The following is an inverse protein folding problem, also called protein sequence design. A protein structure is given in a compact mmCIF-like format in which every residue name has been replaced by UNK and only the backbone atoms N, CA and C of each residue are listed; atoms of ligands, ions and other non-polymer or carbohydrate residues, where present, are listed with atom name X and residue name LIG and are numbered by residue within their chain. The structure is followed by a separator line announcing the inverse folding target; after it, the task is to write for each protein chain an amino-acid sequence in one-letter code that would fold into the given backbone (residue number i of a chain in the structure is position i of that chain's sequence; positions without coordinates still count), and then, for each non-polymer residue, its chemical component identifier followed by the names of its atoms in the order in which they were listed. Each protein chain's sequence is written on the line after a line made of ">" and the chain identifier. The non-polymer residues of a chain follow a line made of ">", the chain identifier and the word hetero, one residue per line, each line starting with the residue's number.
data_IF_226888329223
#
_entry.id   IF_226888329223
#
_cell.length_a   1.000
_cell.length_b   1.000
_cell.length_c   1.000
_cell.angle_alpha   90.00
_cell.angle_beta   90.00
_cell.angle_gamma   90.00
#
_symmetry.space_group_name_H-M   'P 1'
#
loop_
_entity.id
_entity.type
_entity.pdbx_description
1 polymer ?
#
# COMPACT_ATOMS: atom_id res chain seq x y z
N UNK A 1 17.02 -24.77 -3.27
CA UNK A 1 17.43 -24.17 -2.39
C UNK A 1 16.41 -23.47 -1.64
N UNK A 2 16.25 -22.97 -0.56
CA UNK A 2 15.00 -22.33 0.19
C UNK A 2 16.20 -20.92 0.00
N UNK A 3 15.33 -19.58 -0.42
CA UNK A 3 15.95 -18.39 -0.74
C UNK A 3 15.68 -17.86 0.51
N UNK A 4 14.61 -17.81 1.12
CA UNK A 4 14.36 -17.30 2.73
C UNK A 4 14.26 -15.75 2.16
N UNK A 5 13.20 -15.69 1.40
CA UNK A 5 12.84 -14.11 0.63
C UNK A 5 12.21 -13.32 1.95
N UNK A 6 12.49 -12.05 1.63
CA UNK A 6 12.08 -11.45 3.32
C UNK A 6 10.62 -10.49 2.27
N UNK A 7 9.50 -10.71 3.20
CA UNK A 7 8.17 -10.39 2.83
C UNK A 7 8.44 -8.95 2.47
N UNK A 8 7.12 -8.80 1.31
CA UNK A 8 7.04 -7.24 1.11
C UNK A 8 6.19 -6.54 2.15
N UNK A 9 5.51 -6.74 2.82
CA UNK A 9 4.34 -6.55 3.90
C UNK A 9 5.61 -6.48 4.95
N UNK A 10 5.04 -5.45 5.48
CA UNK A 10 5.86 -4.55 6.46
C UNK A 10 5.75 -5.47 8.15
N UNK A 11 4.75 -6.02 8.26
CA UNK A 11 4.07 -6.29 9.48
C UNK A 11 4.41 -7.44 9.70
N UNK A 12 4.13 -8.43 8.28
CA UNK A 12 4.78 -9.93 7.79
C UNK A 12 6.88 -9.88 8.13
N UNK A 13 6.69 -8.53 7.49
CA UNK A 13 8.80 -8.64 8.06
C UNK A 13 9.19 -8.42 9.35
N UNK A 14 8.16 -7.72 9.86
CA UNK A 14 8.43 -7.17 11.65
C UNK A 14 8.20 -8.79 12.08
N UNK A 15 7.50 -9.57 12.02
CA UNK A 15 7.17 -10.97 12.45
C UNK A 15 8.05 -11.84 12.36
N UNK A 16 8.71 -11.17 11.11
CA UNK A 16 10.03 -12.69 10.72
C UNK A 16 11.44 -11.95 11.51
N UNK A 17 11.26 -10.83 11.65
CA UNK A 17 12.14 -10.35 12.45
C UNK A 17 12.13 -10.36 13.52
N UNK A 18 11.64 -10.95 14.27
CA UNK A 18 11.12 -10.88 15.82
C UNK A 18 11.59 -12.39 15.49
N UNK A 19 11.17 -13.31 15.11
CA UNK A 19 11.39 -15.11 14.78
C UNK A 19 13.03 -15.17 14.68
N UNK A 20 13.19 -14.27 14.08
CA UNK A 20 14.95 -14.73 13.80
C UNK A 20 15.68 -13.93 14.69
N UNK A 21 15.24 -12.88 15.70
CA UNK A 21 15.41 -12.59 17.38
C UNK A 21 15.60 -13.31 18.10
N UNK A 22 14.02 -13.87 18.04
CA UNK A 22 14.10 -15.39 19.14
C UNK A 22 14.48 -15.88 19.20
N UNK A 23 14.88 -16.71 17.92
CA UNK A 23 15.84 -17.77 17.44
C UNK A 23 17.53 -17.46 17.71
N UNK A 24 17.86 -16.11 17.83
CA UNK A 24 19.36 -15.45 18.04
C UNK A 24 19.25 -15.53 19.49
N UNK A 25 18.39 -15.62 20.13
CA UNK A 25 18.45 -15.50 21.94
C UNK A 25 18.91 -16.19 22.20
N UNK A 26 17.87 -17.96 21.86
CA UNK A 26 18.43 -18.85 22.03
C UNK A 26 19.57 -19.83 21.78
N UNK A 27 20.25 -19.34 20.68
CA UNK A 27 20.84 -20.55 20.11
C UNK A 27 22.17 -19.56 19.43
N UNK A 28 22.33 -18.20 19.52
CA UNK A 28 23.26 -17.32 19.06
C UNK A 28 24.80 -18.01 19.84
N UNK A 29 24.47 -17.86 20.93
CA UNK A 29 26.14 -18.75 21.90
C UNK A 29 26.33 -20.07 21.28
N UNK A 30 25.24 -21.02 20.91
CA UNK A 30 25.28 -22.28 21.34
C UNK A 30 26.13 -22.67 19.64
N UNK A 31 26.15 -22.24 18.65
CA UNK A 31 25.83 -22.17 17.21
C UNK A 31 27.18 -21.13 16.92
N UNK A 32 27.72 -20.07 17.91
CA UNK A 32 28.76 -19.62 17.83
C UNK A 32 28.79 -18.16 16.60
N UNK A 33 27.44 -17.57 16.78
CA UNK A 33 27.24 -16.53 16.06
C UNK A 33 27.53 -15.15 16.45
N UNK A 34 28.73 -14.57 15.96
CA UNK A 34 29.60 -13.49 16.39
C UNK A 34 28.97 -12.00 15.52
N UNK A 35 28.76 -11.63 14.23
CA UNK A 35 28.35 -10.45 13.53
C UNK A 35 27.11 -10.13 13.60
N UNK A 36 26.05 -10.81 13.99
CA UNK A 36 24.32 -10.54 13.81
C UNK A 36 24.21 -11.07 14.84
N UNK A 37 24.01 -10.78 16.29
CA UNK A 37 23.93 -11.02 17.42
C UNK A 37 22.14 -10.79 17.56
N UNK A 38 21.54 -10.98 18.61
CA UNK A 38 20.48 -10.71 18.67
C UNK A 38 20.01 -9.24 18.88
N UNK A 39 21.17 -8.91 20.19
CA UNK A 39 20.97 -7.24 20.17
C UNK A 39 20.93 -6.14 19.34
N UNK A 40 21.58 -6.55 18.04
CA UNK A 40 21.71 -6.01 16.94
C UNK A 40 20.63 -5.81 16.08
N UNK A 41 20.24 -7.09 15.73
CA UNK A 41 19.07 -7.89 15.15
C UNK A 41 17.55 -6.46 15.97
N UNK A 42 17.61 -6.91 16.97
CA UNK A 42 16.76 -5.92 18.05
C UNK A 42 16.35 -4.28 17.73
N UNK A 43 17.33 -3.99 18.08
CA UNK A 43 18.31 -2.79 17.63
C UNK A 43 17.18 -2.16 16.51
N UNK A 44 17.77 -3.07 14.95
CA UNK A 44 17.28 -2.21 13.85
C UNK A 44 16.11 -2.69 13.65
N UNK A 45 15.36 -3.75 14.34
CA UNK A 45 13.63 -4.11 14.38
C UNK A 45 12.39 -2.97 15.14
N UNK A 46 13.46 -2.82 16.10
CA UNK A 46 12.92 -1.44 17.33
C UNK A 46 12.70 -0.19 16.23
N UNK A 47 14.03 0.47 15.95
CA UNK A 47 14.05 1.48 15.29
C UNK A 47 13.41 1.16 14.05
N UNK A 48 13.08 0.22 13.04
CA UNK A 48 12.04 0.28 11.56
C UNK A 48 10.96 0.12 12.44
N UNK A 49 10.38 -0.38 13.71
CA UNK A 49 9.02 -0.50 14.55
C UNK A 49 8.27 1.41 14.50
N UNK A 50 9.57 1.64 15.41
CA UNK A 50 9.31 3.08 15.42
C UNK A 50 8.99 4.16 14.63
N UNK A 51 9.68 4.01 13.38
CA UNK A 51 9.74 5.14 12.60
C UNK A 51 8.46 4.19 11.60
N UNK A 52 7.95 3.23 11.47
CA UNK A 52 6.60 3.15 11.23
C UNK A 52 5.44 3.82 11.94
N UNK A 53 5.69 3.67 13.24
CA UNK A 53 4.48 4.01 13.87
C UNK A 53 4.17 5.82 13.89
N UNK A 54 5.62 6.06 14.06
CA UNK A 54 5.65 7.84 13.56
C UNK A 54 4.89 8.39 12.45
N UNK A 55 5.20 7.36 11.26
CA UNK A 55 4.77 8.16 9.70
C UNK A 55 3.22 7.43 9.99
N UNK A 56 2.92 6.38 10.76
CA UNK A 56 1.25 6.49 10.82
C UNK A 56 0.82 7.18 11.52
N UNK A 57 1.20 7.83 12.92
CA UNK A 57 0.91 8.75 13.13
C UNK A 57 0.85 9.98 12.44
N UNK A 58 1.63 10.36 11.40
CA UNK A 58 1.38 11.41 10.37
C UNK A 58 0.33 11.26 9.29
N UNK A 59 -0.39 10.08 9.35
CA UNK A 59 -1.41 9.77 8.35
C UNK A 59 -2.41 10.18 9.03
N UNK A 60 -2.41 9.54 10.25
CA UNK A 60 -3.88 9.86 11.44
C UNK A 60 -4.49 11.38 11.67
N UNK A 61 -2.83 12.21 12.03
CA UNK A 61 -2.83 13.63 12.14
C UNK A 61 -3.94 14.20 10.92
N UNK A 62 -3.77 13.68 9.80
CA UNK A 62 -4.02 14.56 8.75
C UNK A 62 -5.31 14.77 8.31
N UNK A 63 -6.23 13.72 9.50
CA UNK A 63 -7.40 13.86 9.22
C UNK A 63 -8.40 14.81 10.20
N UNK A 64 -7.45 15.24 11.12
CA UNK A 64 -7.73 16.19 12.12
C UNK A 64 -7.57 17.25 11.51
N UNK A 65 -6.21 17.77 10.94
CA UNK A 65 -5.52 19.32 10.88
C UNK A 65 -7.01 19.37 8.66
N UNK A 66 -7.45 18.20 8.26
CA UNK A 66 -8.20 18.42 7.11
C UNK A 66 -9.31 19.05 8.41
N UNK A 67 -10.14 18.55 8.92
CA UNK A 67 -11.27 18.80 9.53
C UNK A 67 -11.42 20.54 10.22
N UNK A 68 -10.00 20.50 10.69
CA UNK A 68 -9.92 21.68 11.07
C UNK A 68 -9.84 23.11 9.68
N UNK A 69 -9.26 22.55 9.12
CA UNK A 69 -9.34 23.47 8.08
C UNK A 69 -10.72 23.90 7.30
N UNK A 70 -11.71 22.54 7.20
CA UNK A 70 -12.73 22.63 6.50
C UNK A 70 -13.68 23.72 7.36
N UNK A 71 -13.35 23.24 8.94
CA UNK A 71 -14.67 24.28 9.81
C UNK A 71 -13.78 25.91 10.04
N UNK A 72 -12.37 25.58 9.67
CA UNK A 72 -12.13 27.43 10.02
C UNK A 72 -12.69 27.84 8.25
N UNK A 73 -12.86 26.97 7.07
CA UNK A 73 -13.16 27.74 5.91
C UNK A 73 -14.80 28.05 5.83
N UNK A 74 -15.55 27.10 6.36
CA UNK A 74 -16.95 27.03 6.82
C UNK A 74 -17.37 28.49 7.42
N UNK A 75 -16.60 28.40 8.34
CA UNK A 75 -16.60 29.79 9.30
C UNK A 75 -16.19 31.09 8.38
N UNK A 76 -15.10 30.85 7.50
CA UNK A 76 -14.79 32.05 6.67
C UNK A 76 -15.97 32.35 5.68
N UNK A 77 -16.66 31.41 4.89
CA UNK A 77 -17.35 31.37 4.30
C UNK A 77 -18.91 32.11 4.90
N UNK A 78 -19.13 31.62 5.69
CA UNK A 78 -20.35 32.19 6.41
C UNK A 78 -20.13 33.66 6.96
N UNK A 79 -19.17 33.83 7.01
CA UNK A 79 -18.44 35.47 7.28
C UNK A 79 -18.33 36.57 6.36
N UNK A 80 -18.18 35.94 4.92
CA UNK A 80 -17.97 36.92 3.72
C UNK A 80 -19.33 36.72 3.63
N UNK A 81 -20.52 35.94 3.54
CA UNK A 81 -21.44 36.23 3.22
C UNK A 81 -22.66 36.79 3.98
N UNK A 82 -22.38 37.18 5.22
CA UNK A 82 -22.97 37.91 6.07
C UNK A 82 -22.58 39.20 6.28
N UNK A 83 -20.76 39.19 5.78
CA UNK A 83 -20.43 40.78 5.86
C UNK A 83 -21.08 41.53 4.43
N UNK A 84 -20.96 41.05 3.05
CA UNK A 84 -21.23 40.87 1.88
C UNK A 84 -23.53 41.75 2.58
N UNK A 85 -24.08 40.78 2.98
CA UNK A 85 -25.28 41.36 3.13
C UNK A 85 -25.33 42.51 3.97
N UNK A 86 -24.68 42.99 4.73
CA UNK A 86 -24.27 44.18 6.14
C UNK A 86 -24.10 45.52 4.95
N UNK A 87 -23.07 45.26 4.17
CA UNK A 87 -21.99 46.28 2.99
C UNK A 87 -23.42 46.55 2.18
N UNK A 88 -24.13 45.73 2.04
CA UNK A 88 -25.16 45.94 0.93
C UNK A 88 -25.90 46.96 1.05
N UNK A 89 -26.14 47.00 2.50
CA UNK A 89 -27.29 48.23 2.82
C UNK A 89 -26.53 49.37 2.47
N UNK A 90 -25.43 49.88 2.62
CA UNK A 90 -24.74 50.97 2.06
C UNK A 90 -24.13 51.04 1.00
N UNK A 91 -23.21 49.58 -0.03
CA UNK A 91 -22.90 50.05 -1.35
C UNK A 91 -23.89 49.82 -1.79
N UNK A 92 -25.08 49.32 -1.68
CA UNK A 92 -25.90 48.44 -3.00
C UNK A 92 -26.16 47.12 -3.04
N UNK A 93 -27.04 46.73 -3.38
CA UNK A 93 -26.98 44.74 -3.67
C UNK A 93 -26.22 44.55 -5.14
N UNK A 94 -25.65 45.38 -5.82
CA UNK A 94 -25.44 44.48 -6.75
C UNK A 94 -24.39 45.28 -6.93
N UNK A 95 -23.40 44.63 -7.43
CA UNK A 95 -21.69 44.50 -7.98
C UNK A 95 -21.15 46.07 -8.77
N UNK A 96 -20.68 47.18 -7.93
CA UNK A 96 -20.42 48.68 -8.82
C UNK A 96 -18.75 48.40 -8.18
N UNK A 97 -18.41 49.97 -8.70
CA UNK A 97 -17.00 50.24 -8.26
C UNK A 97 -17.31 50.59 -6.93
N UNK A 98 -18.20 51.16 -5.96
CA UNK A 98 -17.63 51.01 -4.72
C UNK A 98 -17.78 49.95 -4.10
N UNK A 99 -17.53 48.70 -4.42
CA UNK A 99 -17.30 47.88 -4.07
C UNK A 99 -15.89 47.26 -4.33
N UNK A 100 -15.36 48.23 -4.57
CA UNK A 100 -13.56 47.67 -5.40
C UNK A 100 -13.10 47.84 -3.83
N UNK A 101 -12.80 48.62 -3.04
CA UNK A 101 -12.38 48.84 -1.90
C UNK A 101 -12.35 47.47 -1.06
N UNK A 102 -13.17 47.00 -1.12
CA UNK A 102 -13.98 45.51 -0.03
C UNK A 102 -12.92 44.75 -0.25
N UNK A 103 -12.15 44.84 -1.61
CA UNK A 103 -11.29 43.10 -2.38
C UNK A 103 -12.38 42.25 -2.87
N UNK A 104 -13.35 42.02 -2.77
CA UNK A 104 -14.21 41.62 -3.77
C UNK A 104 -13.59 41.07 -5.44
N UNK A 105 -13.34 39.94 -5.47
CA UNK A 105 -12.78 39.66 -6.87
C UNK A 105 -13.39 39.67 -7.66
N UNK A 106 -13.08 39.52 -8.99
CA UNK A 106 -13.65 39.59 -10.24
C UNK A 106 -14.96 40.13 -10.87
N UNK A 107 -15.37 41.04 -9.70
CA UNK A 107 -16.00 42.15 -10.35
C UNK A 107 -17.33 41.55 -9.80
N UNK A 108 -17.13 40.73 -8.57
CA UNK A 108 -18.63 40.28 -8.71
C UNK A 108 -18.78 39.99 -6.60
N UNK A 109 -19.90 39.83 -6.51
CA UNK A 109 -20.10 39.88 -4.77
C UNK A 109 -20.07 38.50 -4.70
N UNK A 110 -20.21 37.25 -5.59
CA UNK A 110 -19.99 35.76 -5.19
C UNK A 110 -19.12 35.55 -4.10
N UNK A 111 -19.70 34.76 -3.35
CA UNK A 111 -18.57 34.07 -1.99
C UNK A 111 -17.56 33.54 -3.05
N UNK A 112 -16.19 33.41 -3.01
CA UNK A 112 -14.89 32.73 -4.14
C UNK A 112 -15.16 31.12 -3.71
N UNK A 113 -14.80 30.48 -4.86
CA UNK A 113 -14.98 29.18 -5.13
C UNK A 113 -14.00 28.33 -4.33
N UNK A 114 -12.53 29.38 -4.40
CA UNK A 114 -11.11 28.34 -3.85
C UNK A 114 -11.22 29.13 -2.53
N UNK A 115 -10.08 27.79 -1.79
CA UNK A 115 -9.61 28.43 0.10
C UNK A 115 -9.13 29.57 -0.37
N UNK A 116 -8.18 29.83 -0.85
CA UNK A 116 -6.86 30.92 -1.11
C UNK A 116 -8.13 32.54 -1.56
N UNK A 117 -8.79 32.45 -2.45
CA UNK A 117 -9.61 33.50 -2.76
C UNK A 117 -10.35 33.89 -1.19
N UNK A 118 -10.77 32.72 -0.79
CA UNK A 118 -11.51 33.40 0.25
C UNK A 118 -10.82 33.85 1.60
N UNK A 119 -9.81 33.18 1.87
CA UNK A 119 -8.80 34.07 2.35
C UNK A 119 -8.19 35.26 2.12
N UNK A 120 -7.69 35.24 0.99
CA UNK A 120 -7.10 37.12 0.63
C UNK A 120 -8.45 37.81 0.61
N UNK A 121 -9.88 37.85 0.62
CA UNK A 121 -10.70 38.62 0.92
C UNK A 121 -11.56 38.50 2.24
N UNK A 122 -11.37 37.54 3.77
CA UNK A 122 -11.43 37.91 4.68
C UNK A 122 -9.94 39.05 4.51
N UNK A 123 -8.80 38.72 4.67
CA UNK A 123 -8.12 39.69 4.83
C UNK A 123 -8.37 40.90 4.16
N UNK A 124 -9.14 41.06 2.96
CA UNK A 124 -9.38 42.13 2.73
C UNK A 124 -10.35 43.06 3.43
N UNK A 125 -11.49 42.39 3.95
CA UNK A 125 -12.47 42.49 4.18
C UNK A 125 -12.15 43.06 5.75
N UNK A 126 -10.83 42.73 6.59
CA UNK A 126 -10.56 43.05 7.39
C UNK A 126 -9.41 44.33 6.94
N UNK A 127 -8.94 44.55 6.58
CA UNK A 127 -8.72 46.03 6.06
C UNK A 127 -9.52 46.83 5.99
N UNK A 128 -10.75 46.93 4.91
CA UNK A 128 -11.58 47.47 4.36
C UNK A 128 -12.40 47.68 6.15
N UNK A 129 -13.00 47.12 6.92
CA UNK A 129 -13.36 47.50 8.25
C UNK A 129 -12.88 47.85 8.82
N UNK A 130 -11.19 47.96 9.09
CA UNK A 130 -10.73 49.14 10.03
C UNK A 130 -10.16 50.27 9.32
N UNK A 131 -10.37 50.33 8.30
CA UNK A 131 -10.40 51.94 7.77
C UNK A 131 -11.83 52.32 7.63
N UNK A 132 -13.24 51.38 7.91
CA UNK A 132 -14.69 52.00 7.91
C UNK A 132 -15.28 51.56 8.73
N UNK A 133 -14.77 51.89 9.99
CA UNK A 133 -15.88 51.75 11.30
C UNK A 133 -16.85 51.71 11.39
N UNK A 134 -17.55 52.99 10.65
CA UNK A 134 -19.06 53.38 10.36
C UNK A 134 -19.54 51.70 10.06
N UNK A 135 -19.02 51.06 9.07
CA UNK A 135 -19.36 49.75 8.45
C UNK A 135 -19.36 48.29 9.62
N UNK A 136 -18.59 48.71 10.85
CA UNK A 136 -19.12 47.61 11.48
C UNK A 136 -20.12 47.36 11.74
N UNK A 137 -20.73 46.13 12.12
CA UNK A 137 -21.96 46.12 12.30
C UNK A 137 -21.46 44.84 13.91
N UNK A 138 -20.90 44.74 14.99
CA UNK A 138 -21.26 44.43 15.88
C UNK A 138 -21.99 42.84 16.59
N UNK A 139 -23.41 43.38 16.69
CA UNK A 139 -24.51 42.33 16.89
C UNK A 139 -24.70 40.93 15.41
N UNK A 140 -23.83 41.71 14.47
CA UNK A 140 -24.23 40.56 13.35
C UNK A 140 -22.43 39.89 13.37
N UNK A 141 -21.69 40.12 13.76
CA UNK A 141 -20.03 40.03 13.98
C UNK A 141 -19.68 40.48 12.83
N UNK A 142 -20.13 41.47 12.28
CA UNK A 142 -19.61 41.86 11.23
C UNK A 142 -18.47 42.94 11.68
N UNK A 143 -16.90 42.44 12.03
CA UNK A 143 -16.12 43.20 12.38
C UNK A 143 -14.80 42.68 12.13
N UNK A 144 -13.83 43.84 12.25
CA UNK A 144 -12.25 43.90 11.57
C UNK A 144 -12.02 42.97 12.81
N UNK A 145 -12.37 42.76 13.76
CA UNK A 145 -11.39 41.96 14.88
C UNK A 145 -11.77 40.29 14.25
N UNK A 146 -13.37 40.08 14.02
CA UNK A 146 -13.66 38.82 13.60
C UNK A 146 -13.25 38.62 12.58
N UNK A 147 -12.77 39.42 11.44
CA UNK A 147 -11.87 39.39 10.62
C UNK A 147 -10.58 38.30 10.79
N UNK A 148 -10.35 39.03 11.54
CA UNK A 148 -8.10 38.89 11.65
C UNK A 148 -8.68 37.85 12.62
N UNK A 149 -9.75 36.91 13.41
CA UNK A 149 -8.83 35.97 13.91
C UNK A 149 -9.93 34.57 12.99
N UNK A 150 -10.76 34.88 11.92
CA UNK A 150 -10.62 34.29 10.93
C UNK A 150 -9.87 33.58 9.49
N UNK A 151 -8.67 35.00 9.37
CA UNK A 151 -7.74 34.91 8.70
C UNK A 151 -6.46 34.50 9.53
N UNK A 152 -6.44 34.46 10.45
CA UNK A 152 -5.54 33.40 10.90
C UNK A 152 -6.16 32.51 11.09
N UNK A 153 -6.87 31.54 11.69
CA UNK A 153 -7.46 30.22 11.86
C UNK A 153 -7.43 29.94 10.63
N UNK A 154 -7.60 29.99 9.53
CA UNK A 154 -7.83 29.84 8.19
C UNK A 154 -6.35 29.19 7.60
N UNK A 155 -5.59 30.14 7.80
CA UNK A 155 -4.15 30.77 7.43
C UNK A 155 -3.45 29.43 8.36
N UNK A 156 -3.45 29.63 9.39
CA UNK A 156 -2.90 28.39 10.70
C UNK A 156 -3.13 27.32 9.99
N UNK A 157 -4.05 26.73 10.20
CA UNK A 157 -4.90 25.66 9.29
C UNK A 157 -4.23 24.95 8.24
N UNK A 158 -4.14 25.80 7.34
CA UNK A 158 -3.60 25.38 5.79
C UNK A 158 -2.38 24.94 6.22
N UNK A 159 -1.37 26.40 6.65
CA UNK A 159 0.07 26.27 7.41
C UNK A 159 0.53 24.67 7.81
N UNK A 160 -0.77 24.37 8.80
CA UNK A 160 -0.29 22.67 9.63
C UNK A 160 -0.82 21.65 8.64
N UNK A 161 -1.96 21.70 7.90
CA UNK A 161 -1.39 20.67 6.74
C UNK A 161 -0.17 20.67 5.67
N UNK A 162 0.00 21.22 5.57
CA UNK A 162 1.41 21.97 4.88
C UNK A 162 2.40 21.41 5.39
N UNK A 163 2.58 21.67 6.47
CA UNK A 163 3.96 21.36 7.22
C UNK A 163 3.70 19.65 7.78
N UNK A 164 2.35 19.16 7.62
CA UNK A 164 2.21 17.55 8.12
C UNK A 164 2.43 17.29 6.83
N UNK A 165 1.98 17.14 5.69
CA UNK A 165 3.09 16.74 4.04
C UNK A 165 4.33 16.65 4.24
N UNK A 166 4.39 17.89 4.71
CA UNK A 166 6.45 17.65 4.81
C UNK A 166 6.93 16.67 5.67
N UNK A 167 6.53 16.97 6.92
CA UNK A 167 7.17 15.83 8.00
C UNK A 167 6.67 14.67 7.76
N UNK A 168 5.19 14.49 7.02
CA UNK A 168 4.87 13.07 6.71
C UNK A 168 5.41 12.28 5.85
N UNK A 169 6.35 12.79 4.69
CA UNK A 169 7.32 12.78 3.71
C UNK A 169 8.42 12.12 4.44
N UNK A 170 9.20 13.04 5.49
CA UNK A 170 10.43 12.42 6.07
C UNK A 170 10.14 11.48 6.89
N UNK A 171 9.20 11.47 7.72
CA UNK A 171 9.06 10.06 8.58
C UNK A 171 9.52 8.88 7.46
N UNK A 172 8.41 8.94 6.01
CA UNK A 172 7.89 7.83 5.22
C UNK A 172 9.69 7.45 5.10
N UNK A 173 10.32 8.90 4.73
CA UNK A 173 12.00 8.19 4.36
C UNK A 173 12.61 7.39 5.19
N UNK A 174 12.94 8.04 6.90
CA UNK A 174 13.27 7.76 7.78
C UNK A 174 12.88 6.46 7.93
N UNK A 175 11.35 5.72 7.73
CA UNK A 175 11.13 4.65 7.82
C UNK A 175 11.82 3.63 6.72
N UNK A 176 11.75 4.37 5.69
CA UNK A 176 12.37 3.12 4.56
C UNK A 176 13.98 3.16 4.86
N UNK A 177 14.57 4.00 5.02
CA UNK A 177 16.05 3.71 5.64
C UNK A 177 15.73 2.87 6.49
N UNK A 178 15.00 2.63 7.61
CA UNK A 178 15.14 1.79 9.19
C UNK A 178 14.76 0.27 8.65
N UNK A 179 13.94 0.10 7.37
CA UNK A 179 13.47 -0.72 6.86
C UNK A 179 14.37 -1.72 6.05
N UNK A 180 15.28 -0.70 5.07
CA UNK A 180 16.29 -1.57 4.98
C UNK A 180 17.64 -1.52 5.34
N UNK A 181 17.85 -1.18 6.50
CA UNK A 181 18.68 -1.27 7.49
C UNK A 181 18.13 -2.81 7.87
N UNK A 182 16.92 -3.01 8.70
CA UNK A 182 16.68 -4.10 9.06
C UNK A 182 16.54 -5.26 8.24
N UNK A 183 16.22 -5.18 7.07
CA UNK A 183 16.77 -6.10 5.92
C UNK A 183 18.21 -6.55 5.45
N UNK A 184 19.23 -5.85 5.22
CA UNK A 184 20.46 -5.65 5.45
C UNK A 184 21.12 -6.94 7.05
N UNK A 185 20.54 -6.53 8.17
CA UNK A 185 20.56 -7.22 8.91
C UNK A 185 20.01 -8.43 9.35
N UNK A 186 18.98 -8.68 8.70
CA UNK A 186 18.23 -10.23 8.91
C UNK A 186 18.83 -10.65 7.75
N UNK A 187 19.50 -10.76 6.43
CA UNK A 187 20.36 -11.08 5.51
C UNK A 187 21.48 -11.40 6.05
N UNK A 188 22.02 -10.86 6.83
CA UNK A 188 23.33 -11.04 7.25
C UNK A 188 23.78 -12.47 8.14
N UNK A 189 22.31 -12.24 9.10
CA UNK A 189 21.96 -13.29 9.72
C UNK A 189 21.89 -14.46 8.98
N UNK A 190 20.91 -14.97 8.27
CA UNK A 190 20.88 -15.83 6.94
C UNK A 190 22.28 -16.26 6.56
N UNK A 191 23.01 -15.12 6.16
CA UNK A 191 24.08 -15.59 5.70
C UNK A 191 24.90 -16.45 6.99
N UNK A 192 25.11 -15.42 8.17
CA UNK A 192 26.24 -16.15 9.19
C UNK A 192 25.74 -17.64 9.24
N UNK A 193 24.28 -17.93 9.05
CA UNK A 193 23.93 -19.03 9.68
C UNK A 193 24.23 -20.15 8.30
N UNK A 194 24.38 -19.77 7.41
CA UNK A 194 24.49 -20.39 6.39
C UNK A 194 26.39 -20.91 6.08
N UNK A 195 26.79 -20.17 7.12
CA UNK A 195 28.44 -20.39 7.00
C UNK A 195 28.96 -21.43 8.75
N UNK A 196 27.81 -21.41 9.41
CA UNK A 196 27.70 -22.56 10.72
C UNK A 196 26.42 -23.61 11.00
N UNK A 197 25.59 -23.85 9.97
CA UNK A 197 24.83 -24.67 10.18
C UNK A 197 24.97 -25.65 8.83
N UNK A 198 24.35 -26.81 8.76
CA UNK A 198 24.25 -27.47 7.60
C UNK A 198 23.29 -26.98 7.18
N UNK A 199 22.89 -27.00 5.41
CA UNK A 199 21.59 -27.12 4.61
C UNK A 199 20.43 -27.32 5.05
N UNK A 200 20.73 -28.84 6.04
CA UNK A 200 19.53 -29.34 6.37
C UNK A 200 18.95 -29.08 7.58
N UNK A 201 20.06 -28.47 8.36
CA UNK A 201 19.84 -28.82 9.73
C UNK A 201 18.28 -28.25 10.80
N UNK A 202 17.98 -28.76 11.32
CA UNK A 202 16.27 -28.70 11.88
C UNK A 202 16.48 -26.85 12.23
N UNK A 203 17.49 -26.44 13.54
CA UNK A 203 17.86 -24.93 13.97
C UNK A 203 16.79 -24.23 12.89
N UNK A 204 17.06 -24.03 11.78
CA UNK A 204 16.70 -23.07 10.79
C UNK A 204 15.39 -22.54 11.11
N UNK A 205 14.18 -23.39 11.23
CA UNK A 205 13.16 -23.33 11.59
C UNK A 205 13.10 -22.72 13.47
N UNK A 206 14.12 -22.90 14.29
CA UNK A 206 14.09 -21.79 15.41
C UNK A 206 14.31 -20.56 15.23
N UNK A 207 14.79 -20.42 13.88
CA UNK A 207 15.07 -18.82 13.37
C UNK A 207 13.79 -18.31 12.34
N UNK A 208 12.73 -19.10 12.62
CA UNK A 208 11.54 -19.04 11.61
C UNK A 208 11.41 -18.64 10.26
N UNK A 209 12.91 -19.50 9.70
CA UNK A 209 13.20 -19.68 8.68
C UNK A 209 13.14 -21.40 7.96
N UNK A 210 13.48 -21.30 6.91
CA UNK A 210 12.98 -22.96 6.05
C UNK A 210 14.81 -23.09 5.80
N UNK A 211 15.25 -24.60 6.29
CA UNK A 211 16.43 -24.96 6.12
C UNK A 211 16.86 -24.86 4.09
N UNK A 212 17.83 -24.79 4.12
CA UNK A 212 18.47 -24.00 2.66
C UNK A 212 18.21 -25.30 1.56
N UNK A 213 18.15 -26.35 2.18
CA UNK A 213 18.72 -27.59 1.08
C UNK A 213 17.13 -28.34 0.48
N UNK A 214 16.13 -27.49 1.21
CA UNK A 214 14.36 -27.45 0.28
C UNK A 214 14.47 -27.08 -0.33
N UNK A 215 13.79 -27.06 -1.06
CA UNK A 215 13.53 -26.54 -2.89
C UNK A 215 12.44 -25.54 -2.35
N UNK A 216 12.46 -24.09 -2.61
CA UNK A 216 11.45 -23.38 -2.90
C UNK A 216 10.49 -23.30 -4.00
N UNK A 217 11.22 -24.06 -5.27
CA UNK A 217 10.19 -24.92 -6.12
C UNK A 217 8.57 -25.58 -5.49
N UNK A 218 7.59 -24.91 -5.69
CA UNK A 218 6.62 -25.93 -5.46
C UNK A 218 6.41 -27.29 -5.40
N UNK A 219 5.86 -28.52 -4.99
CA UNK A 219 5.54 -29.67 -5.57
C UNK A 219 4.84 -30.01 -6.22
N UNK A 220 5.13 -31.12 -7.30
CA UNK A 220 5.06 -31.76 -8.43
C UNK A 220 3.10 -31.91 -8.31
N UNK A 221 2.00 -31.17 -9.16
CA UNK A 221 0.36 -31.35 -8.78
C UNK A 221 0.62 -33.02 -8.71
N UNK A 222 -0.17 -33.36 -7.92
CA UNK A 222 -0.67 -34.99 -7.95
C UNK A 222 -1.90 -35.11 -8.16
N UNK A 223 -2.61 -36.57 -7.95
CA UNK A 223 -3.81 -36.58 -8.36
C UNK A 223 -4.44 -36.49 -9.71
N UNK A 224 -3.80 -36.02 -10.78
CA UNK A 224 -4.20 -35.54 -12.01
C UNK A 224 -5.47 -36.09 -12.65
N UNK A 225 -6.70 -35.46 -12.63
CA UNK A 225 -7.83 -36.29 -13.20
C UNK A 225 -8.54 -35.65 -14.77
N UNK A 226 -8.51 -36.40 -15.64
CA UNK A 226 -9.35 -35.57 -16.54
C UNK A 226 -10.62 -36.09 -16.98
N UNK A 227 -11.29 -35.38 -17.56
CA UNK A 227 -12.53 -35.86 -17.35
C UNK A 227 -13.20 -35.33 -19.15
N UNK A 228 -14.20 -35.79 -19.17
CA UNK A 228 -15.08 -35.36 -20.65
C UNK A 228 -15.64 -33.69 -20.17
N UNK A 229 -15.43 -32.46 -21.21
CA UNK A 229 -16.43 -31.60 -20.46
C UNK A 229 -18.01 -31.60 -21.00
N UNK A 230 -18.60 -30.14 -21.03
CA UNK A 230 -19.82 -30.58 -20.95
C UNK A 230 -19.99 -29.77 -22.68
N UNK A 231 -18.70 -29.82 -23.45
CA UNK A 231 -19.28 -29.05 -24.86
C UNK A 231 -17.78 -29.81 -25.54
N UNK A 232 -18.29 -29.73 -27.20
CA UNK A 232 -17.30 -30.88 -27.74
C UNK A 232 -15.61 -30.17 -27.83
N UNK A 233 -14.80 -30.87 -27.99
CA UNK A 233 -13.57 -30.10 -27.85
C UNK A 233 -13.20 -29.61 -26.34
N UNK A 234 -14.19 -29.71 -25.44
CA UNK A 234 -13.74 -29.62 -24.22
C UNK A 234 -13.14 -31.09 -22.81
N UNK A 235 -12.30 -30.53 -22.39
CA UNK A 235 -11.78 -30.97 -20.94
C UNK A 235 -11.58 -30.56 -19.98
N UNK A 236 -11.65 -31.24 -19.01
CA UNK A 236 -11.82 -30.88 -17.64
C UNK A 236 -10.52 -31.10 -17.06
N UNK A 237 -9.89 -30.93 -16.38
CA UNK A 237 -8.13 -31.03 -15.54
C UNK A 237 -8.81 -30.59 -14.17
N UNK A 238 -8.52 -31.90 -12.96
CA UNK A 238 -8.23 -31.25 -11.86
C UNK A 238 -7.08 -32.22 -10.93
N UNK A 239 -6.74 -31.36 -10.12
CA UNK A 239 -5.64 -32.14 -9.39
C UNK A 239 -5.34 -31.36 -7.72
N UNK A 240 -4.74 -32.33 -6.87
CA UNK A 240 -4.34 -31.71 -5.98
C UNK A 240 -3.47 -30.25 -5.82
N UNK A 241 -3.63 -29.50 -4.75
CA UNK A 241 -3.16 -28.42 -4.32
C UNK A 241 -1.94 -28.75 -4.03
N UNK A 242 -0.53 -28.37 -4.69
CA UNK A 242 0.47 -28.23 -4.08
C UNK A 242 1.12 -27.34 -3.19
N UNK A 243 1.65 -27.74 -2.43
CA UNK A 243 2.30 -26.74 -1.42
C UNK A 243 3.32 -25.84 -2.07
N UNK A 244 2.99 -24.50 -1.41
CA UNK A 244 3.63 -22.83 -1.73
C UNK A 244 3.70 -22.90 -3.50
N UNK A 245 2.39 -23.50 -4.44
CA UNK A 245 1.79 -23.04 -4.94
C UNK A 245 1.15 -21.93 -5.16
N UNK A 246 1.27 -20.92 -6.05
CA UNK A 246 0.13 -19.63 -6.00
C UNK A 246 -0.26 -19.58 -7.37
N UNK A 247 0.39 -20.17 -8.33
CA UNK A 247 -0.58 -20.42 -9.34
C UNK A 247 -0.38 -22.36 -10.39
N UNK A 248 -0.85 -22.31 -11.73
CA UNK A 248 -0.56 -23.76 -12.30
C UNK A 248 -0.41 -23.19 -13.70
N UNK A 249 0.59 -24.10 -14.80
CA UNK A 249 0.53 -23.85 -15.94
C UNK A 249 0.33 -25.22 -16.32
N UNK A 250 -0.94 -25.31 -17.35
CA UNK A 250 -1.29 -26.93 -17.95
C UNK A 250 -1.00 -26.99 -19.49
N UNK A 251 -0.22 -28.08 -19.32
CA UNK A 251 0.44 -27.98 -21.03
C UNK A 251 -0.60 -29.89 -21.19
N UNK A 252 -0.65 -29.41 -22.91
CA UNK A 252 -1.26 -30.42 -24.15
C UNK A 252 -0.52 -31.21 -24.80
N UNK A 253 -0.45 -32.02 -25.27
CA UNK A 253 -0.01 -33.13 -26.51
C UNK A 253 -0.88 -33.13 -27.06
N UNK A 254 -1.32 -33.23 -28.46
CA UNK A 254 -2.24 -34.02 -29.28
C UNK A 254 -1.34 -35.19 -29.87
N UNK A 255 -1.43 -36.38 -29.46
CA UNK A 255 -0.53 -37.65 -30.16
C UNK A 255 -0.97 -37.70 -31.48
N UNK A 256 0.68 -37.85 -32.03
CA UNK A 256 0.38 -38.06 -33.48
C UNK A 256 0.14 -36.69 -34.28
N UNK A 257 -0.26 -35.20 -33.65
CA UNK A 257 -0.09 -34.27 -33.95
C UNK A 257 1.17 -33.23 -33.66
N UNK A 258 1.23 -32.95 -32.27
CA UNK A 258 2.13 -32.04 -31.38
C UNK A 258 3.56 -32.78 -31.13
N UNK A 259 4.72 -32.53 -31.68
CA UNK A 259 5.80 -33.01 -31.36
C UNK A 259 6.25 -33.07 -29.81
N UNK A 260 5.59 -31.83 -29.41
CA UNK A 260 6.15 -31.39 -27.71
C UNK A 260 4.73 -30.80 -27.20
N UNK A 261 4.96 -30.63 -25.71
CA UNK A 261 3.95 -30.20 -24.73
C UNK A 261 3.75 -28.86 -24.66
N UNK A 262 2.73 -28.32 -25.28
CA UNK A 262 2.15 -26.87 -25.37
C UNK A 262 1.73 -26.57 -23.97
N UNK A 263 1.85 -25.37 -23.64
CA UNK A 263 1.11 -24.68 -23.06
C UNK A 263 -0.46 -24.33 -23.31
N UNK A 264 -1.91 -24.51 -22.62
CA UNK A 264 -2.73 -24.69 -22.87
C UNK A 264 -3.56 -23.48 -21.69
N UNK A 265 -3.38 -23.53 -20.58
CA UNK A 265 -3.71 -22.63 -19.33
C UNK A 265 -2.42 -22.21 -18.73
N UNK A 266 -2.89 -21.37 -17.54
CA UNK A 266 -2.67 -21.13 -16.72
C UNK A 266 -2.87 -20.57 -15.40
N UNK A 267 -4.12 -21.37 -14.84
CA UNK A 267 -4.98 -21.18 -13.72
C UNK A 267 -4.15 -20.70 -12.64
N UNK A 268 -4.98 -19.95 -11.42
CA UNK A 268 -4.62 -19.77 -9.79
C UNK A 268 -5.30 -20.93 -9.20
N UNK A 269 -6.07 -21.75 -9.46
CA UNK A 269 -6.59 -22.54 -8.62
C UNK A 269 -6.45 -24.18 -9.29
N UNK A 270 -6.55 -25.34 -8.57
CA UNK A 270 -6.23 -26.51 -9.11
C UNK A 270 -6.96 -27.28 -9.83
N UNK A 271 -7.83 -26.79 -10.91
CA UNK A 271 -8.61 -27.18 -12.06
C UNK A 271 -7.86 -26.24 -12.73
N UNK A 272 -8.64 -26.74 -14.10
CA UNK A 272 -9.01 -26.29 -15.75
C UNK A 272 -9.71 -26.64 -16.46
N UNK A 273 -10.60 -25.70 -16.91
CA UNK A 273 -11.08 -26.13 -18.03
C UNK A 273 -10.01 -25.94 -19.72
N UNK A 274 -10.07 -26.98 -19.96
CA UNK A 274 -9.23 -27.24 -21.65
C UNK A 274 -10.26 -26.87 -22.78
N UNK A 275 -9.90 -26.08 -23.83
CA UNK A 275 -10.89 -25.54 -24.59
C UNK A 275 -10.42 -26.12 -25.87
N UNK A 276 -11.31 -25.59 -27.12
CA UNK A 276 -10.56 -26.01 -28.39
C UNK A 276 -10.06 -27.20 -28.35
N UNK A 277 -10.16 -28.62 -27.91
CA UNK A 277 -9.35 -29.48 -28.26
C UNK A 277 -9.78 -30.44 -29.69
N UNK A 278 -9.44 -30.95 -30.34
CA UNK A 278 -10.17 -31.68 -31.54
C UNK A 278 -10.95 -32.69 -31.07
N UNK A 279 -12.15 -32.67 -31.03
CA UNK A 279 -12.75 -33.81 -30.78
C UNK A 279 -12.27 -35.31 -31.33
N UNK A 280 -12.49 -36.29 -30.59
CA UNK A 280 -11.92 -37.36 -31.16
C UNK A 280 -10.52 -38.13 -30.99
N UNK A 281 -9.79 -36.99 -31.18
CA UNK A 281 -8.15 -37.25 -30.83
C UNK A 281 -8.18 -37.58 -29.03
N UNK A 282 -6.68 -38.24 -28.96
CA UNK A 282 -5.69 -38.56 -27.99
C UNK A 282 -4.84 -37.51 -27.57
N UNK A 283 -5.31 -37.14 -26.22
CA UNK A 283 -4.64 -35.72 -26.10
C UNK A 283 -3.99 -35.97 -24.09
N UNK A 284 -2.50 -36.07 -24.76
CA UNK A 284 -1.74 -36.03 -23.38
C UNK A 284 -1.62 -34.78 -22.31
N UNK A 285 -1.89 -34.66 -21.30
CA UNK A 285 -1.99 -33.40 -20.23
C UNK A 285 -0.95 -33.67 -18.95
N UNK A 286 -0.15 -32.32 -18.66
CA UNK A 286 0.86 -32.56 -17.47
C UNK A 286 -0.02 -31.40 -17.17
N UNK A 287 0.84 -31.42 -15.72
CA UNK A 287 0.45 -29.57 -15.03
C UNK A 287 1.78 -29.18 -13.81
N UNK A 288 2.20 -28.11 -14.17
CA UNK A 288 3.75 -27.60 -13.50
C UNK A 288 2.80 -26.52 -12.42
N UNK A 289 3.58 -26.85 -11.58
CA UNK A 289 2.68 -25.62 -10.11
C UNK A 289 3.83 -24.63 -10.45
N UNK A 290 3.57 -23.26 -9.54
CA UNK A 290 4.27 -22.09 -9.90
C UNK A 290 4.27 -21.49 -8.06
N UNK A 291 5.45 -21.09 -8.08
CA UNK A 291 6.13 -20.44 -6.65
C UNK A 291 5.84 -18.92 -7.12
N UNK A 292 6.18 -18.48 -6.07
CA UNK A 292 5.82 -16.95 -5.98
C UNK A 292 6.79 -16.08 -5.92
N UNK A 293 6.60 -14.84 -6.53
CA UNK A 293 7.76 -14.04 -7.34
C UNK A 293 8.74 -13.62 -6.04
N UNK A 294 9.99 -13.19 -6.29
CA UNK A 294 10.70 -13.06 -7.69
C UNK A 294 11.00 -14.68 -8.33
N UNK A 295 11.70 -15.29 -8.10
CA UNK A 295 11.97 -16.58 -8.72
C UNK A 295 10.64 -17.47 -9.57
N UNK A 296 10.18 -17.16 -9.21
CA UNK A 296 8.69 -17.74 -10.16
C UNK A 296 9.30 -19.23 -10.37
N UNK A 297 9.95 -19.85 -9.44
CA UNK A 297 10.27 -21.81 -9.54
C UNK A 297 8.71 -22.54 -9.83
N UNK A 298 9.08 -23.24 -10.85
CA UNK A 298 8.60 -24.25 -11.45
C UNK A 298 8.49 -25.71 -10.76
N UNK A 299 7.51 -26.23 -10.33
CA UNK A 299 7.84 -27.68 -10.10
C UNK A 299 8.14 -28.58 -10.83
N UNK A 300 8.53 -29.83 -11.10
CA UNK A 300 8.26 -31.04 -11.96
C UNK A 300 7.06 -31.00 -12.36
N UNK A 301 6.49 -31.63 -13.11
CA UNK A 301 5.43 -31.82 -14.26
C UNK A 301 4.94 -33.07 -13.17
N UNK A 302 3.33 -33.06 -13.29
CA UNK A 302 2.58 -34.05 -12.58
C UNK A 302 2.52 -35.27 -13.31
N UNK A 303 1.96 -36.62 -13.14
CA UNK A 303 2.31 -37.69 -14.18
C UNK A 303 0.97 -36.86 -15.17
N UNK A 304 1.80 -37.69 -16.34
CA UNK A 304 1.28 -37.59 -17.56
C UNK A 304 0.19 -38.24 -17.79
N UNK A 305 -1.26 -37.63 -18.01
CA UNK A 305 -2.50 -38.41 -18.33
C UNK A 305 -2.99 -38.01 -19.87
N UNK A 306 -3.77 -39.21 -20.22
CA UNK A 306 -4.16 -38.80 -21.38
C UNK A 306 -5.57 -39.38 -21.69
N UNK A 307 -6.13 -38.81 -22.47
CA UNK A 307 -7.81 -38.56 -22.56
C UNK A 307 -8.18 -38.92 -24.10
N UNK A 308 -9.50 -39.52 -24.74
CA UNK A 308 -9.79 -38.88 -25.93
C UNK A 308 -10.74 -37.88 -25.74
N UNK A 309 -10.60 -36.79 -26.60
CA UNK A 309 -11.55 -35.61 -26.62
C UNK A 309 -12.97 -36.17 -26.56
N UNK A 310 -13.43 -35.82 -26.13
CA UNK A 310 -15.63 -36.43 -26.38
C UNK A 310 -15.89 -35.45 -27.94
#
# INVERSE_FOLDING_TARGET
>A
MASNAFPANLDSLFAMGDAMADGLHDLETLIGVLQHTEVKLRVNLATALTKQLAFNGSKSARVALTQAQATADNNGRTFIGQTKNVLAATLGGQWSQVWEATGFPNQSLAVPSTLDERLSLIGSLQAYLTANPTLKNAPLNVTAARAGLLFNTLSDARNAINANLADGALKKSERETAVVALRVRMRGVIDELTSLLTPDDPRWYQFGLVPPALSDAPEAPESLILSAGGSPGEVLADWSDSPRAVSYRVYKKIVGVDPDFVLIASPADSDATLNGLPSGQTVQVQVVAVGAAPQSLVSPASATLQIVVP
#
